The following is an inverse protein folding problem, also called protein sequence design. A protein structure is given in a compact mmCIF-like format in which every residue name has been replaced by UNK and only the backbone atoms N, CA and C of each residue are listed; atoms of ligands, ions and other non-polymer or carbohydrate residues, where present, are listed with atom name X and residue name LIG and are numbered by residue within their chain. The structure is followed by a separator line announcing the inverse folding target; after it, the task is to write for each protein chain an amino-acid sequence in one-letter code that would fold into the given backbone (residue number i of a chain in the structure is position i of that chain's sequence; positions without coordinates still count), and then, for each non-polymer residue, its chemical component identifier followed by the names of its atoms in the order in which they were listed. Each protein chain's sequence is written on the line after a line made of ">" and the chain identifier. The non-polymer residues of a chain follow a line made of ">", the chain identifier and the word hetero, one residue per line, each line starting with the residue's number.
data_IF_628423824022
#
_entry.id   IF_628423824022
#
_cell.length_a   1.000
_cell.length_b   1.000
_cell.length_c   1.000
_cell.angle_alpha   90.00
_cell.angle_beta   90.00
_cell.angle_gamma   90.00
#
_symmetry.space_group_name_H-M   'P 1'
#
loop_
_entity.id
_entity.type
_entity.pdbx_description
1 polymer ?
#
# COMPACT_ATOMS: atom_id res chain seq x y z
N UNK A 1 -5.48 36.48 -44.25
CA UNK A 1 -6.23 35.18 -44.32
C UNK A 1 -5.20 34.57 -43.74
N UNK A 2 -5.24 34.10 -42.61
CA UNK A 2 -4.60 33.60 -41.87
C UNK A 2 -5.39 31.91 -41.88
N UNK A 3 -4.79 31.10 -42.21
CA UNK A 3 -5.58 29.18 -42.09
C UNK A 3 -5.40 28.82 -40.17
N UNK A 4 -6.49 29.10 -39.99
CA UNK A 4 -6.48 28.41 -38.64
C UNK A 4 -6.58 27.23 -38.37
N UNK A 5 -5.13 26.23 -38.14
CA UNK A 5 -4.74 24.74 -38.05
C UNK A 5 -5.86 23.96 -36.90
N UNK A 6 -6.72 23.47 -37.01
CA UNK A 6 -7.87 23.06 -35.83
C UNK A 6 -6.81 22.23 -35.63
N UNK A 7 -6.80 21.93 -33.81
CA UNK A 7 -6.22 21.03 -33.13
C UNK A 7 -6.83 19.70 -33.43
N UNK A 8 -5.62 18.39 -34.00
CA UNK A 8 -5.85 17.29 -33.83
C UNK A 8 -6.66 16.57 -32.82
N UNK A 9 -7.75 16.30 -33.09
CA UNK A 9 -8.10 15.15 -31.78
C UNK A 9 -7.28 14.06 -31.88
N UNK A 10 -7.17 13.41 -30.85
CA UNK A 10 -6.43 12.61 -30.57
C UNK A 10 -7.30 11.43 -30.32
N UNK A 11 -7.51 10.11 -31.19
CA UNK A 11 -8.71 9.25 -31.05
C UNK A 11 -8.13 8.48 -29.98
N UNK A 12 -9.87 8.67 -28.98
CA UNK A 12 -10.17 7.79 -27.68
C UNK A 12 -9.72 6.49 -27.62
N UNK A 13 -8.81 5.40 -28.89
CA UNK A 13 -8.80 4.33 -29.02
C UNK A 13 -6.56 4.52 -28.96
N UNK A 14 -6.14 5.35 -29.28
CA UNK A 14 -5.09 5.41 -29.31
C UNK A 14 -4.28 6.09 -27.39
N UNK A 15 -4.99 6.79 -26.74
CA UNK A 15 -4.97 7.11 -25.21
C UNK A 15 -5.50 5.47 -24.69
N UNK A 16 -6.54 4.81 -25.08
CA UNK A 16 -6.51 3.54 -24.11
C UNK A 16 -5.85 2.62 -24.64
N UNK A 17 -5.00 2.46 -25.84
CA UNK A 17 -3.77 1.68 -26.44
C UNK A 17 -2.44 2.01 -25.35
N UNK A 18 -2.44 3.89 -25.37
CA UNK A 18 -0.66 4.39 -24.47
C UNK A 18 -1.43 4.01 -23.06
N UNK A 19 -2.14 3.54 -22.67
CA UNK A 19 -2.59 3.38 -21.25
C UNK A 19 -2.45 2.34 -20.95
N UNK A 20 -2.63 1.20 -21.87
CA UNK A 20 -2.58 -0.69 -21.79
C UNK A 20 -1.57 -0.66 -22.00
N UNK A 21 -0.22 -0.16 -22.66
CA UNK A 21 1.12 -0.41 -22.53
C UNK A 21 2.56 0.11 -21.51
N UNK A 22 1.79 1.16 -21.02
CA UNK A 22 1.77 1.45 -19.55
C UNK A 22 1.62 0.78 -18.26
N UNK A 23 0.54 -0.20 -18.43
CA UNK A 23 -0.05 -0.75 -17.23
C UNK A 23 0.66 -2.20 -17.38
N UNK A 24 1.64 -2.80 -18.09
CA UNK A 24 2.02 -4.02 -18.61
C UNK A 24 3.51 -4.18 -17.40
N UNK A 25 3.78 -3.24 -17.08
CA UNK A 25 5.00 -3.33 -16.25
C UNK A 25 4.85 -3.17 -14.56
N UNK A 26 4.75 -4.41 -14.12
CA UNK A 26 4.55 -4.74 -12.76
C UNK A 26 5.56 -4.13 -11.71
N UNK A 27 4.88 -3.24 -10.82
CA UNK A 27 6.75 -3.08 -9.87
C UNK A 27 6.27 -3.41 -8.65
N UNK A 28 7.75 -3.54 -8.07
CA UNK A 28 7.88 -3.88 -6.94
C UNK A 28 7.76 -2.70 -6.09
N UNK A 29 7.12 -2.54 -4.50
CA UNK A 29 6.72 -1.13 -4.39
C UNK A 29 7.38 -1.93 -2.64
N UNK A 30 8.69 -1.12 -2.21
CA UNK A 30 9.15 -1.54 -1.35
C UNK A 30 8.34 -1.10 0.23
N UNK A 31 8.51 -1.86 1.45
CA UNK A 31 7.67 -1.84 2.39
C UNK A 31 8.78 -0.93 3.75
N UNK A 32 8.32 -0.05 4.89
CA UNK A 32 8.94 0.02 5.55
C UNK A 32 7.75 0.21 7.22
N UNK A 33 8.24 -0.82 7.63
CA UNK A 33 6.91 -1.01 8.82
C UNK A 33 7.81 -0.41 10.14
N UNK A 34 7.01 0.12 11.22
CA UNK A 34 7.95 0.84 12.43
C UNK A 34 6.90 0.70 13.53
N UNK A 35 7.76 -0.19 14.26
CA UNK A 35 6.35 -0.24 15.54
C UNK A 35 7.55 -0.09 16.68
N UNK A 36 7.14 0.91 17.73
CA UNK A 36 8.35 1.11 18.78
C UNK A 36 9.56 1.60 18.42
N UNK A 37 9.20 2.40 18.12
CA UNK A 37 10.32 3.26 17.23
C UNK A 37 11.59 2.93 16.28
N UNK A 38 11.30 1.59 15.88
CA UNK A 38 12.00 0.45 15.25
C UNK A 38 11.30 0.22 14.11
N UNK A 39 12.08 -0.22 12.46
CA UNK A 39 11.45 -0.89 11.41
C UNK A 39 11.84 -1.81 11.86
N UNK A 40 10.45 -2.80 11.90
CA UNK A 40 9.95 -4.51 12.14
C UNK A 40 9.65 -5.67 10.82
N UNK A 41 9.43 -6.24 10.80
CA UNK A 41 8.56 -7.30 9.95
C UNK A 41 8.04 -7.80 11.08
N UNK A 42 6.68 -7.89 11.25
CA UNK A 42 6.14 -8.30 12.06
C UNK A 42 4.50 -9.66 11.63
N UNK A 43 4.15 -10.24 12.75
CA UNK A 43 3.10 -11.15 12.06
C UNK A 43 1.99 -9.97 11.98
N UNK A 44 0.80 -9.37 11.38
CA UNK A 44 -0.12 -8.73 11.46
C UNK A 44 -0.67 -9.29 12.27
N UNK A 45 -1.86 -9.96 12.26
CA UNK A 45 -2.91 -10.54 12.91
C UNK A 45 -2.08 -10.51 14.58
N UNK A 46 -0.93 -10.07 15.20
CA UNK A 46 -0.71 -10.28 16.64
C UNK A 46 -0.59 -9.14 17.22
N UNK A 47 -0.38 -8.35 16.44
CA UNK A 47 -0.44 -7.00 16.82
C UNK A 47 -1.23 -6.67 17.85
N UNK A 48 -1.50 -5.98 19.23
CA UNK A 48 -1.83 -5.79 20.03
C UNK A 48 -1.64 -4.01 20.75
N UNK A 49 -2.69 -3.36 20.74
CA UNK A 49 -3.09 -2.19 21.50
C UNK A 49 -1.90 -2.46 23.20
N UNK A 50 -3.00 -2.88 23.66
CA UNK A 50 -2.51 -3.77 24.78
C UNK A 50 -0.70 -4.14 25.00
N UNK A 51 0.01 -3.43 26.01
CA UNK A 51 1.29 -3.38 26.04
C UNK A 51 2.43 -3.31 24.88
N UNK A 52 1.24 -2.87 23.81
CA UNK A 52 2.25 -2.49 22.34
C UNK A 52 3.21 -4.02 22.08
N UNK A 53 2.50 -5.21 22.13
CA UNK A 53 2.73 -6.37 21.84
C UNK A 53 2.43 -6.48 20.18
N UNK A 54 3.90 -7.28 19.58
CA UNK A 54 3.60 -7.90 18.10
C UNK A 54 4.86 -8.86 18.24
N UNK A 55 4.21 -9.86 17.27
CA UNK A 55 4.97 -11.59 16.86
C UNK A 55 6.02 -10.70 16.30
N UNK A 56 7.14 -10.82 16.13
CA UNK A 56 8.05 -10.26 15.61
C UNK A 56 9.33 -10.92 14.40
N UNK A 57 9.05 -11.19 13.03
CA UNK A 57 9.24 -11.72 12.27
C UNK A 57 11.28 -11.20 12.56
N UNK A 58 11.36 -9.67 12.36
CA UNK A 58 12.97 -9.60 12.15
C UNK A 58 12.72 -7.68 12.78
N UNK A 59 13.42 -7.57 13.53
CA UNK A 59 13.98 -6.36 14.62
C UNK A 59 15.02 -5.93 13.49
N UNK A 60 15.12 -4.89 12.94
CA UNK A 60 16.76 -4.17 12.43
C UNK A 60 17.13 -3.18 13.65
N UNK A 61 18.36 -3.36 13.49
CA UNK A 61 19.68 -2.46 13.67
C UNK A 61 19.66 -0.95 13.08
N UNK A 62 18.98 -1.16 12.07
CA UNK A 62 19.26 0.58 11.10
C UNK A 62 17.82 1.17 11.14
N UNK A 63 18.09 2.53 11.14
CA UNK A 63 16.46 3.66 11.15
C UNK A 63 16.16 2.77 9.91
N UNK A 64 14.77 3.88 10.37
CA UNK A 64 13.67 3.59 8.74
C UNK A 64 14.71 4.93 7.18
N UNK A 65 15.64 5.88 8.00
CA UNK A 65 16.14 6.32 6.69
C UNK A 65 17.22 5.74 6.22
N UNK A 66 17.91 5.00 6.96
CA UNK A 66 18.47 3.69 6.13
C UNK A 66 18.16 2.61 4.78
N UNK A 67 16.95 2.87 4.78
CA UNK A 67 15.74 1.65 3.84
C UNK A 67 15.44 2.74 2.89
N UNK A 68 15.05 4.11 3.46
CA UNK A 68 14.52 4.97 2.43
C UNK A 68 15.74 5.50 1.61
N UNK A 69 16.76 5.81 1.70
CA UNK A 69 17.88 6.06 1.14
C UNK A 69 18.24 4.62 0.02
N UNK A 70 18.48 3.29 0.60
CA UNK A 70 18.62 1.81 -0.09
C UNK A 70 17.26 1.99 -1.43
N UNK A 71 16.52 2.43 -0.64
CA UNK A 71 15.43 2.17 -2.10
C UNK A 71 15.20 3.71 -3.13
N UNK A 72 15.65 4.95 -2.44
CA UNK A 72 16.22 5.66 -3.49
C UNK A 72 17.47 5.52 -4.16
N UNK A 73 18.03 4.85 -3.88
CA UNK A 73 19.34 4.29 -4.88
C UNK A 73 19.11 3.14 -6.33
N UNK A 74 18.28 2.93 -5.53
CA UNK A 74 17.51 1.81 -6.64
C UNK A 74 16.36 2.45 -7.63
N UNK A 75 15.79 3.42 -7.29
CA UNK A 75 14.90 3.80 -7.71
C UNK A 75 13.43 3.30 -8.00
N UNK A 76 13.14 2.58 -6.53
CA UNK A 76 12.18 1.91 -6.04
C UNK A 76 11.12 2.98 -6.00
N UNK A 77 10.48 3.67 -6.47
CA UNK A 77 9.13 4.69 -5.44
C UNK A 77 8.14 4.01 -5.52
N UNK A 78 6.87 4.84 -5.07
CA UNK A 78 5.12 4.54 -4.14
C UNK A 78 5.75 3.32 -3.43
N UNK A 79 6.91 2.25 -2.76
CA UNK A 79 6.64 2.01 -1.91
C UNK A 79 6.04 2.70 -0.74
N UNK A 80 5.67 1.73 1.06
CA UNK A 80 4.78 2.27 1.82
C UNK A 80 5.78 2.35 3.17
N UNK A 81 5.56 3.08 4.30
CA UNK A 81 5.92 3.01 5.46
C UNK A 81 4.80 2.97 6.17
N UNK A 82 4.43 2.36 7.11
CA UNK A 82 3.23 1.87 7.91
C UNK A 82 4.27 2.22 9.62
N UNK A 83 3.10 3.36 10.27
CA UNK A 83 3.37 3.36 11.51
C UNK A 83 2.48 2.78 12.54
N UNK A 84 2.81 1.57 13.50
CA UNK A 84 1.83 -0.06 13.29
C UNK A 84 2.16 0.73 15.07
N UNK A 85 2.10 1.78 15.58
CA UNK A 85 1.69 1.77 17.22
C UNK A 85 0.59 3.00 16.59
N UNK A 86 -0.30 2.97 18.04
CA UNK A 86 -1.30 3.51 18.38
C UNK A 86 -0.94 4.88 18.13
N UNK A 87 -1.73 6.40 18.41
CA UNK A 87 -1.37 7.48 18.29
C UNK A 87 -1.30 7.95 20.15
N UNK A 88 -1.84 6.87 20.87
CA UNK A 88 -2.06 6.89 22.25
C UNK A 88 -0.42 6.37 23.16
N UNK A 89 -0.37 5.52 22.16
CA UNK A 89 0.66 4.88 22.71
C UNK A 89 2.29 5.64 22.84
N UNK A 90 2.90 5.09 23.94
CA UNK A 90 4.39 5.90 24.39
C UNK A 90 5.25 6.14 23.57
N UNK A 91 5.29 4.88 22.34
CA UNK A 91 5.72 4.92 21.21
C UNK A 91 5.82 5.42 19.94
N UNK A 92 4.48 6.45 20.42
CA UNK A 92 4.40 6.95 19.25
C UNK A 92 5.17 7.87 18.40
N UNK A 93 5.84 8.82 19.23
CA UNK A 93 6.13 9.56 18.87
C UNK A 93 7.89 9.30 18.22
N UNK A 94 8.45 8.04 18.98
CA UNK A 94 9.54 7.35 18.71
C UNK A 94 9.26 6.87 16.82
N UNK A 95 8.10 6.29 16.92
CA UNK A 95 7.68 5.75 15.63
C UNK A 95 7.70 6.45 14.64
N UNK A 96 6.77 8.14 14.33
CA UNK A 96 6.67 9.01 13.85
C UNK A 96 8.10 9.74 13.65
N UNK A 97 8.58 9.84 14.19
CA UNK A 97 9.84 10.47 13.95
C UNK A 97 11.32 9.45 13.17
N UNK A 98 11.05 7.97 13.21
CA UNK A 98 11.56 7.59 12.21
C UNK A 98 11.20 7.78 10.77
N UNK A 99 9.54 7.72 10.63
CA UNK A 99 8.79 7.99 9.51
C UNK A 99 9.46 9.23 8.41
N UNK A 100 9.62 10.39 9.87
CA UNK A 100 9.66 11.74 9.06
C UNK A 100 11.28 11.17 8.63
N UNK A 101 11.97 10.89 9.25
CA UNK A 101 13.33 10.59 8.63
C UNK A 101 13.76 10.05 7.73
N UNK A 102 12.66 8.46 7.38
CA UNK A 102 12.58 8.37 5.74
C UNK A 102 12.25 9.03 5.26
N UNK A 103 10.80 9.76 4.99
CA UNK A 103 10.32 10.74 4.17
C UNK A 103 11.35 12.12 3.79
N UNK A 104 12.14 12.60 4.62
CA UNK A 104 13.07 13.39 4.13
C UNK A 104 14.06 12.70 3.38
N UNK A 105 14.48 11.56 3.67
CA UNK A 105 15.64 10.70 2.86
C UNK A 105 15.55 10.46 1.45
N UNK A 106 14.14 10.40 0.78
CA UNK A 106 13.87 9.79 0.19
C UNK A 106 12.32 10.81 -0.29
N UNK A 107 12.43 12.17 -0.20
CA UNK A 107 11.48 12.74 -0.89
C UNK A 107 10.37 12.99 -2.10
N UNK A 108 8.92 12.54 -2.17
CA UNK A 108 7.86 12.01 -3.04
C UNK A 108 7.74 10.61 -3.61
N UNK A 109 9.18 9.74 -2.71
CA UNK A 109 9.40 8.14 -3.39
C UNK A 109 8.84 6.99 -2.52
N UNK A 110 8.26 7.43 -0.92
CA UNK A 110 7.75 6.75 0.01
C UNK A 110 6.25 7.35 0.08
N UNK A 111 4.92 6.21 0.48
CA UNK A 111 3.86 6.52 0.98
C UNK A 111 3.89 6.26 2.41
N UNK A 112 3.04 6.91 3.18
CA UNK A 112 2.63 6.82 4.80
C UNK A 112 1.26 6.57 5.11
N UNK A 113 1.57 5.37 6.19
CA UNK A 113 0.37 4.72 6.47
C UNK A 113 -0.03 4.69 8.03
N UNK A 114 -0.80 4.61 8.79
CA UNK A 114 -0.99 4.16 9.97
C UNK A 114 -1.43 5.21 11.11
N UNK A 115 -2.51 5.22 11.09
CA UNK A 115 -3.31 6.37 12.11
C UNK A 115 -3.32 7.62 11.01
N UNK A 116 -3.41 7.82 9.86
CA UNK A 116 -3.91 8.85 9.11
C UNK A 116 -4.80 8.97 9.09
N UNK A 117 -5.64 10.89 8.71
CA UNK A 117 -6.76 11.26 8.93
C UNK A 117 -6.07 12.94 8.37
N UNK A 118 -7.95 13.52 8.14
CA UNK A 118 -8.12 14.54 7.68
C UNK A 118 -6.79 15.79 8.38
N UNK A 119 -7.16 15.51 9.84
CA UNK A 119 -6.49 16.42 10.35
C UNK A 119 -4.74 16.61 10.72
N UNK A 120 -3.83 15.27 10.15
CA UNK A 120 -2.54 15.09 10.53
C UNK A 120 -2.05 14.47 8.71
N UNK A 121 -2.91 14.56 7.95
CA UNK A 121 -2.07 14.26 6.39
C UNK A 121 -0.96 15.71 6.07
N UNK A 122 -1.61 16.05 5.94
CA UNK A 122 -0.91 17.59 5.95
C UNK A 122 0.72 17.32 6.27
N UNK A 123 0.88 17.03 7.24
CA UNK A 123 2.44 16.90 7.97
C UNK A 123 3.16 16.02 6.70
N UNK A 124 2.68 15.07 7.01
CA UNK A 124 3.37 13.72 6.50
C UNK A 124 3.71 13.99 5.13
N UNK A 125 2.54 14.98 3.85
CA UNK A 125 2.67 15.50 2.77
C UNK A 125 4.25 16.82 2.93
N UNK A 126 3.95 17.41 3.67
CA UNK A 126 5.26 18.54 3.90
C UNK A 126 6.15 18.08 4.42
N UNK A 127 6.44 16.73 4.85
CA UNK A 127 7.55 15.81 5.12
C UNK A 127 8.18 15.62 4.50
N UNK A 128 7.68 14.85 2.89
CA UNK A 128 7.98 14.46 1.43
C UNK A 128 6.91 13.40 1.26
N UNK A 129 6.15 12.86 1.90
CA UNK A 129 5.50 11.85 1.35
C UNK A 129 4.99 12.13 0.23
N UNK A 130 5.13 10.87 -0.88
CA UNK A 130 4.52 10.99 -1.51
C UNK A 130 2.46 11.09 -2.12
N UNK A 131 2.05 10.07 -1.18
CA UNK A 131 0.70 9.97 -1.06
C UNK A 131 0.46 10.04 0.60
N UNK A 132 -0.57 10.00 1.25
CA UNK A 132 -0.89 9.16 2.13
C UNK A 132 -2.10 8.35 2.49
N UNK A 133 -2.03 6.83 3.17
CA UNK A 133 -2.69 5.70 2.65
C UNK A 133 -4.09 5.83 4.50
N UNK A 134 -4.85 5.59 4.14
CA UNK A 134 -6.12 5.50 5.10
C UNK A 134 -6.58 4.06 4.70
N UNK A 135 -7.02 3.99 6.02
CA UNK A 135 -7.87 2.69 6.24
C UNK A 135 -8.65 3.12 7.40
N UNK A 136 -8.37 2.51 8.58
CA UNK A 136 -9.36 2.40 9.23
C UNK A 136 -10.61 3.98 9.53
N UNK A 137 -9.97 5.29 9.10
CA UNK A 137 -10.45 6.88 9.30
C UNK A 137 -11.77 6.21 8.12
N UNK A 138 -11.62 5.95 6.47
CA UNK A 138 -12.51 6.48 5.82
C UNK A 138 -14.40 4.50 5.82
N UNK A 139 -13.71 4.23 7.47
CA UNK A 139 -14.54 3.18 8.23
C UNK A 139 -15.24 3.22 9.36
N UNK A 140 -16.90 3.72 9.60
CA UNK A 140 -17.08 3.72 10.95
C UNK A 140 -18.51 2.77 11.00
N UNK A 141 -18.83 2.11 11.61
CA UNK A 141 -20.06 1.06 12.39
C UNK A 141 -20.15 0.00 10.97
N UNK A 142 -18.79 -0.37 10.91
CA UNK A 142 -18.24 -1.43 9.73
C UNK A 142 -19.18 -1.38 8.17
N UNK A 143 -18.85 0.03 7.97
CA UNK A 143 -19.15 0.37 6.46
C UNK A 143 -18.21 1.98 6.23
N UNK A 144 -18.49 1.94 5.06
CA UNK A 144 -17.79 3.25 4.50
C UNK A 144 -18.34 4.41 4.97
N UNK A 145 -17.40 5.36 5.18
CA UNK A 145 -18.21 6.62 6.06
C UNK A 145 -17.33 7.73 4.90
N UNK A 146 -18.81 7.98 4.34
CA UNK A 146 -18.56 9.13 3.23
C UNK A 146 -17.70 9.90 3.57
N UNK A 147 -18.74 10.61 4.98
CA UNK A 147 -18.21 12.10 5.33
C UNK A 147 -16.67 12.47 5.44
N UNK A 148 -16.39 11.04 6.17
CA UNK A 148 -14.62 11.09 6.26
C UNK A 148 -14.16 11.06 5.47
N UNK A 149 -14.48 9.93 4.43
CA UNK A 149 -13.92 10.24 2.75
C UNK A 149 -13.81 11.48 2.46
N UNK A 150 -15.16 11.99 2.46
CA UNK A 150 -14.81 13.39 1.68
C UNK A 150 -13.70 14.01 2.16
N UNK A 151 -13.87 14.17 3.36
CA UNK A 151 -12.89 14.80 4.08
C UNK A 151 -11.37 14.84 4.07
N UNK A 152 -11.15 13.69 4.12
CA UNK A 152 -9.39 13.42 3.79
C UNK A 152 -9.38 13.87 2.42
N UNK A 153 -10.69 13.66 1.36
CA UNK A 153 -10.09 13.96 -0.15
C UNK A 153 -9.96 15.23 -0.22
N UNK A 154 -10.67 16.43 0.61
CA UNK A 154 -10.92 17.53 0.12
C UNK A 154 -9.12 18.14 1.17
N UNK A 155 -8.71 17.20 1.83
CA UNK A 155 -7.73 17.75 2.90
C UNK A 155 -6.58 17.91 2.16
N UNK A 156 -6.29 16.33 0.75
CA UNK A 156 -5.26 15.88 0.44
C UNK A 156 -4.98 15.74 -0.87
N UNK A 157 -6.20 15.70 -1.91
CA UNK A 157 -6.56 15.42 -3.09
C UNK A 157 -6.77 13.97 -3.75
N UNK A 158 -7.25 14.10 -4.72
CA UNK A 158 -7.40 12.31 -5.39
C UNK A 158 -6.01 11.96 -5.47
N UNK A 159 -4.91 12.76 -6.10
CA UNK A 159 -3.48 12.51 -6.71
C UNK A 159 -2.28 12.05 -5.17
N UNK A 160 -2.68 12.39 -4.32
CA UNK A 160 -2.29 12.17 -2.98
C UNK A 160 -2.88 10.93 -2.21
N UNK A 161 -3.69 10.33 -2.24
CA UNK A 161 -4.97 9.88 -1.60
C UNK A 161 -4.63 8.51 -1.93
N UNK A 162 -4.37 7.28 -0.94
CA UNK A 162 -4.15 5.71 -1.49
C UNK A 162 -5.38 4.95 -0.46
N UNK A 163 -6.11 4.47 -0.35
CA UNK A 163 -6.81 3.85 -0.08
C UNK A 163 -6.28 2.46 0.37
N UNK A 164 -6.42 2.07 1.38
CA UNK A 164 -5.42 0.72 2.14
C UNK A 164 -6.93 -0.52 2.05
N UNK A 165 -7.60 -1.17 1.28
CA UNK A 165 -8.31 -2.20 1.53
C UNK A 165 -7.92 -3.16 2.06
N UNK A 166 -7.19 -3.65 2.80
CA UNK A 166 -6.60 -4.78 3.62
C UNK A 166 -8.52 -5.96 4.36
N UNK A 167 -8.17 -6.94 3.47
CA UNK A 167 -9.22 -7.85 3.52
C UNK A 167 -9.07 -9.33 4.00
N UNK A 168 -9.83 -10.19 4.69
CA UNK A 168 -9.80 -11.33 5.35
C UNK A 168 -11.27 -12.05 4.33
N UNK A 169 -10.53 -13.43 4.39
CA UNK A 169 -11.77 -13.99 3.24
C UNK A 169 -12.52 -15.04 4.60
N UNK A 170 -13.81 -14.71 4.34
CA UNK A 170 -15.04 -15.49 5.00
C UNK A 170 -16.10 -15.57 4.34
N UNK A 171 -16.75 -16.85 4.35
CA UNK A 171 -17.81 -17.56 3.38
C UNK A 171 -17.47 -16.67 2.06
N UNK A 172 -16.64 -17.50 1.65
CA UNK A 172 -15.98 -17.19 -0.06
C UNK A 172 -15.64 -15.68 -0.31
N UNK A 173 -15.88 -14.86 0.65
CA UNK A 173 -16.05 -13.92 -0.07
C UNK A 173 -14.85 -12.53 0.84
N UNK A 174 -13.98 -11.74 0.20
CA UNK A 174 -12.84 -10.90 1.12
C UNK A 174 -13.79 -9.81 1.85
N UNK A 175 -13.96 -9.61 2.81
CA UNK A 175 -14.15 -8.42 3.58
C UNK A 175 -13.06 -7.39 4.19
N UNK A 176 -13.52 -6.57 4.18
CA UNK A 176 -12.56 -5.30 4.75
C UNK A 176 -12.60 -5.71 6.20
N UNK A 177 -11.26 -5.73 5.59
CA UNK A 177 -11.19 -5.47 7.59
C UNK A 177 -10.18 -4.11 8.27
N UNK A 178 -11.01 -3.73 9.43
CA UNK A 178 -10.30 -2.62 10.37
C UNK A 178 -9.67 -2.54 11.59
N UNK A 179 -9.54 -1.58 12.58
CA UNK A 179 -8.58 -1.70 14.02
C UNK A 179 -7.46 -2.84 13.71
N UNK A 180 -6.72 -2.61 12.93
CA UNK A 180 -5.09 -3.34 12.88
C UNK A 180 -5.77 -4.92 12.26
N UNK A 181 -7.01 -5.40 11.61
CA UNK A 181 -7.46 -6.35 10.85
C UNK A 181 -8.09 -7.37 11.93
N UNK A 182 -8.69 -6.63 12.97
CA UNK A 182 -9.46 -7.12 13.79
C UNK A 182 -11.17 -7.38 13.99
N UNK A 183 -11.37 -6.30 13.17
CA UNK A 183 -12.88 -6.04 12.99
C UNK A 183 -13.39 -6.14 11.56
N UNK A 184 -14.20 -6.66 11.14
CA UNK A 184 -15.09 -7.21 9.86
C UNK A 184 -15.80 -6.18 9.79
N UNK A 185 -15.73 -5.59 8.43
CA UNK A 185 -16.76 -4.71 7.63
C UNK A 185 -17.64 -5.33 6.97
N UNK A 186 -19.20 -4.64 6.64
CA UNK A 186 -19.93 -5.20 5.77
C UNK A 186 -19.37 -5.20 4.19
N UNK A 187 -18.43 -4.47 3.69
CA UNK A 187 -17.66 -4.21 2.92
C UNK A 187 -16.95 -5.63 2.50
N UNK A 188 -17.09 -5.80 0.72
CA UNK A 188 -16.52 -6.57 0.20
C UNK A 188 -15.49 -6.23 -0.74
N UNK A 189 -14.40 -6.69 -1.08
CA UNK A 189 -13.56 -6.41 -1.96
C UNK A 189 -14.24 -6.99 -3.40
N UNK A 190 -14.63 -6.28 -3.70
CA UNK A 190 -14.69 -6.51 -6.21
C UNK A 190 -15.34 -5.38 -6.67
N UNK A 191 -15.43 -5.21 -7.66
CA UNK A 191 -14.94 -4.40 -9.15
C UNK A 191 -16.46 -3.59 -8.39
N UNK A 192 -17.23 -3.54 -8.07
CA UNK A 192 -18.57 -2.45 -7.52
C UNK A 192 -17.84 -1.56 -7.12
N UNK A 193 -17.71 -2.08 -5.82
CA UNK A 193 -16.60 -1.42 -4.78
C UNK A 193 -15.68 -0.69 -4.95
N UNK A 194 -14.93 -1.08 -5.42
CA UNK A 194 -13.39 -0.70 -6.03
C UNK A 194 -14.00 0.45 -7.41
N UNK A 195 -14.86 0.27 -8.23
CA UNK A 195 -15.14 1.74 -9.07
C UNK A 195 -15.75 2.89 -8.13
N UNK A 196 -16.53 2.42 -7.15
CA UNK A 196 -17.02 3.27 -6.50
C UNK A 196 -15.82 4.45 -5.60
N UNK A 197 -14.37 3.29 -5.33
CA UNK A 197 -13.86 4.67 -4.63
C UNK A 197 -12.69 4.72 -5.81
N UNK A 198 -12.43 4.56 -6.34
CA UNK A 198 -11.83 4.76 -7.82
C UNK A 198 -11.66 6.60 -7.92
N UNK A 199 -12.47 6.80 -7.62
CA UNK A 199 -12.88 8.62 -8.30
C UNK A 199 -12.48 9.07 -7.16
N UNK A 200 -12.01 8.71 -5.63
CA UNK A 200 -11.30 9.55 -4.28
C UNK A 200 -9.80 9.03 -4.56
N UNK A 201 -9.46 8.41 -4.96
CA UNK A 201 -7.93 7.48 -4.85
C UNK A 201 -7.37 7.83 -5.71
N UNK A 202 -6.08 7.88 -5.53
CA UNK A 202 -4.99 7.36 -7.09
C UNK A 202 -4.64 5.92 -7.06
N UNK A 203 -4.80 5.40 -6.01
CA UNK A 203 -3.74 4.20 -5.92
C UNK A 203 -4.74 3.26 -4.78
N UNK A 204 -5.02 1.64 -4.97
CA UNK A 204 -5.63 0.95 -3.96
C UNK A 204 -4.29 0.55 -3.50
N UNK A 205 -3.97 -0.14 -1.92
CA UNK A 205 -3.28 -0.98 -1.65
C UNK A 205 -3.93 -2.23 -0.85
N UNK A 206 -3.88 -3.43 -1.49
CA UNK A 206 -4.29 -4.29 -0.70
C UNK A 206 -3.84 -5.30 0.15
N UNK A 207 -3.84 -5.49 1.20
CA UNK A 207 -3.22 -6.14 2.21
C UNK A 207 -4.39 -7.72 2.36
N UNK A 208 -3.64 -8.92 1.40
CA UNK A 208 -4.43 -10.52 2.17
C UNK A 208 -3.75 -10.83 3.34
N UNK A 209 -4.36 -9.94 4.81
CA UNK A 209 -4.64 -10.32 5.78
C UNK A 209 -4.02 -11.65 6.38
N UNK A 210 -4.80 -12.56 6.03
CA UNK A 210 -4.96 -14.21 6.36
C UNK A 210 -3.81 -14.90 6.29
N UNK A 211 -2.84 -14.38 4.78
CA UNK A 211 -1.24 -14.57 4.62
C UNK A 211 -0.09 -13.82 5.14
N UNK A 212 -0.63 -12.46 5.17
CA UNK A 212 0.21 -11.50 5.71
C UNK A 212 1.70 -11.98 6.99
N UNK A 213 2.75 -12.37 6.80
CA UNK A 213 3.56 -12.55 7.52
C UNK A 213 3.80 -14.21 8.27
N UNK A 214 2.98 -14.90 7.29
CA UNK A 214 2.30 -16.12 7.28
C UNK A 214 3.51 -17.18 6.30
N UNK A 215 4.31 -16.45 5.72
CA UNK A 215 5.14 -17.45 4.77
C UNK A 215 4.17 -18.56 4.04
N UNK A 216 2.93 -18.53 3.75
CA UNK A 216 1.99 -19.20 3.34
C UNK A 216 1.69 -19.49 1.39
N UNK A 217 2.12 -17.89 1.02
CA UNK A 217 2.15 -17.59 -0.38
C UNK A 217 0.80 -16.68 -0.45
N UNK A 218 0.50 -16.44 -1.89
CA UNK A 218 -0.55 -15.56 -2.02
C UNK A 218 -1.91 -15.98 -1.91
N UNK A 219 -3.13 -15.11 -1.92
CA UNK A 219 -4.13 -15.17 -1.77
C UNK A 219 -4.14 -15.49 -3.36
N UNK A 220 -4.12 -16.43 -4.06
CA UNK A 220 -5.04 -16.71 -5.60
C UNK A 220 -6.06 -15.91 -6.24
N UNK A 221 -7.55 -16.84 -5.41
CA UNK A 221 -8.44 -15.89 -5.43
C UNK A 221 -8.86 -14.13 -5.30
N UNK A 222 -8.61 -14.18 -4.18
CA UNK A 222 -8.04 -12.50 -3.91
C UNK A 222 -7.30 -11.43 -5.69
N UNK A 223 -6.07 -12.33 -6.05
CA UNK A 223 -5.23 -11.78 -6.74
C UNK A 223 -6.30 -12.09 -8.31
N UNK A 224 -6.72 -12.84 -8.81
CA UNK A 224 -7.53 -12.75 -9.34
C UNK A 224 -9.00 -11.49 -9.40
N UNK A 225 -9.28 -11.47 -8.15
CA UNK A 225 -10.56 -10.53 -8.53
C UNK A 225 -9.63 -9.10 -8.70
N UNK A 226 -8.83 -9.23 -7.86
CA UNK A 226 -7.91 -8.10 -8.54
C UNK A 226 -7.24 -7.75 -9.81
N UNK A 227 -6.91 -8.64 -10.57
CA UNK A 227 -6.60 -8.74 -11.84
C UNK A 227 -7.90 -8.14 -12.79
N UNK A 228 -8.65 -7.92 -12.37
CA UNK A 228 -9.98 -7.94 -13.10
C UNK A 228 -10.16 -6.10 -13.16
N UNK A 229 -10.04 -5.48 -12.31
CA UNK A 229 -9.78 -4.03 -11.92
C UNK A 229 -8.65 -3.54 -12.73
N UNK A 230 -8.95 -2.49 -13.63
CA UNK A 230 -8.11 -1.23 -14.24
C UNK A 230 -7.72 -0.29 -14.60
N UNK A 231 -8.86 0.40 -13.54
CA UNK A 231 -9.22 2.31 -13.59
C UNK A 231 -8.13 2.50 -13.00
N UNK A 232 -7.58 2.40 -11.50
CA UNK A 232 -6.57 3.01 -10.78
C UNK A 232 -5.38 1.98 -10.71
N UNK A 233 -4.08 2.03 -10.44
CA UNK A 233 -3.01 1.35 -9.55
C UNK A 233 -3.93 0.03 -8.48
N UNK A 234 -3.12 -0.58 -8.45
CA UNK A 234 -3.48 -1.46 -6.96
C UNK A 234 -1.74 -2.58 -6.47
N UNK A 235 -1.57 -1.69 -5.64
CA UNK A 235 -0.64 -2.59 -4.66
C UNK A 235 -1.23 -4.03 -4.30
N UNK A 236 -0.68 -4.95 -4.38
CA UNK A 236 -1.06 -6.61 -3.72
C UNK A 236 0.33 -6.13 -2.84
N UNK A 237 -0.70 -6.31 -1.28
CA UNK A 237 0.28 -6.86 -0.02
C UNK A 237 -0.03 -8.59 0.43
N UNK A 238 0.89 -9.40 1.15
CA UNK A 238 1.12 -10.49 1.45
C UNK A 238 1.01 -11.40 1.36
N UNK A 239 1.73 -12.14 2.00
CA UNK A 239 2.32 -14.08 1.65
C UNK A 239 3.25 -14.40 0.54
N UNK A 240 3.35 -13.10 -0.14
CA UNK A 240 4.64 -13.77 -1.39
C UNK A 240 5.76 -14.02 -0.47
N UNK A 241 5.94 -14.96 -0.87
CA UNK A 241 7.17 -15.76 -0.49
C UNK A 241 8.52 -17.05 -1.72
N UNK A 242 8.25 -16.90 -2.88
CA UNK A 242 8.91 -17.29 -3.84
C UNK A 242 8.93 -16.41 -4.91
N UNK A 243 9.84 -16.70 -6.01
CA UNK A 243 9.62 -16.10 -7.57
C UNK A 243 8.58 -16.44 -8.01
N UNK A 244 8.06 -17.60 -7.78
CA UNK A 244 6.73 -18.46 -8.33
C UNK A 244 5.61 -17.71 -7.93
N UNK A 245 5.48 -17.23 -6.99
CA UNK A 245 3.68 -16.15 -6.29
C UNK A 245 4.36 -15.40 -7.48
N UNK A 246 5.33 -14.22 -7.66
CA UNK A 246 5.41 -13.23 -8.16
C UNK A 246 4.79 -13.15 -9.37
N UNK A 247 5.56 -14.75 -10.26
CA UNK A 247 4.64 -15.03 -11.36
C UNK A 247 2.95 -15.27 -11.59
N UNK A 248 2.91 -16.27 -10.88
CA UNK A 248 1.66 -16.22 -10.48
C UNK A 248 0.59 -14.69 -10.19
N UNK A 249 1.33 -13.89 -9.08
CA UNK A 249 0.74 -12.59 -9.66
C UNK A 249 0.58 -11.43 -10.81
N UNK A 250 1.51 -12.04 -11.54
CA UNK A 250 1.83 -11.20 -13.13
C UNK A 250 0.70 -12.17 -14.16
N UNK A 251 0.64 -13.13 -14.09
CA UNK A 251 -0.01 -14.23 -14.98
C UNK A 251 -1.83 -13.94 -14.31
N UNK A 252 -2.49 -13.90 -13.51
CA UNK A 252 -3.62 -13.57 -12.78
C UNK A 252 -4.30 -11.96 -13.20
N UNK A 253 -3.34 -11.24 -13.39
CA UNK A 253 -3.46 -9.28 -13.12
C UNK A 253 -2.85 -8.83 -15.20
N UNK A 254 -2.23 -9.67 -15.28
CA UNK A 254 -1.78 -9.58 -16.94
C UNK A 254 -0.58 -7.89 -16.75
N UNK A 255 -0.11 -8.74 -15.04
CA UNK A 255 1.05 -7.45 -15.49
C UNK A 255 0.94 -6.18 -14.65
N UNK A 256 -0.62 -6.17 -14.16
CA UNK A 256 -1.39 -4.76 -13.85
C UNK A 256 -1.40 -4.82 -12.28
N UNK A 257 -1.24 -5.94 -11.33
CA UNK A 257 -0.87 -5.40 -10.26
C UNK A 257 0.67 -5.12 -9.63
N UNK A 258 0.70 -4.23 -9.18
CA UNK A 258 2.14 -3.85 -8.22
C UNK A 258 1.99 -4.62 -6.80
N UNK A 259 3.22 -5.40 -6.45
CA UNK A 259 3.03 -5.80 -5.48
C UNK A 259 4.41 -6.05 -4.33
N UNK A 260 4.24 -5.91 -3.23
CA UNK A 260 5.08 -5.65 -1.97
C UNK A 260 5.78 -7.16 -1.26
N UNK A 261 6.95 -6.74 -0.83
CA UNK A 261 7.55 -8.22 -0.09
C UNK A 261 8.19 -7.56 1.06
N UNK A 262 7.33 -8.31 2.75
CA UNK A 262 8.10 -7.60 3.75
C UNK A 262 8.53 -9.17 3.93
N UNK A 263 8.78 -9.87 5.42
CA UNK A 263 9.46 -10.88 6.02
C UNK A 263 10.33 -11.76 5.09
N UNK A 264 9.90 -11.98 3.71
CA UNK A 264 10.24 -12.94 2.60
C UNK A 264 11.72 -12.18 2.14
N UNK A 265 11.78 -10.96 2.29
CA UNK A 265 12.87 -10.73 1.45
C UNK A 265 14.72 -10.50 2.45
N UNK A 266 15.68 -11.18 1.89
CA UNK A 266 16.74 -11.21 2.72
C UNK A 266 17.40 -9.70 3.17
N UNK A 267 16.68 -8.46 2.92
CA UNK A 267 16.72 -7.25 3.79
C UNK A 267 16.26 -7.46 5.27
N UNK A 268 14.98 -7.98 5.14
CA UNK A 268 14.51 -9.09 6.70
C UNK A 268 14.77 -9.75 6.95
N UNK A 269 15.80 -11.11 6.82
CA UNK A 269 15.99 -12.48 7.14
C UNK A 269 15.30 -13.42 6.13
N UNK A 270 15.06 -13.19 5.20
CA UNK A 270 13.86 -14.44 4.23
C UNK A 270 14.93 -14.47 3.16
N UNK A 271 14.43 -15.42 2.16
CA UNK A 271 15.38 -15.87 1.13
C UNK A 271 15.28 -15.30 -0.55
N UNK A 272 14.55 -14.29 -0.34
CA UNK A 272 14.06 -13.57 -1.64
C UNK A 272 15.25 -12.23 -2.04
N UNK A 273 15.95 -12.85 -2.41
CA UNK A 273 16.94 -11.42 -3.27
C UNK A 273 16.54 -10.25 -3.50
N UNK A 274 16.70 -9.03 -2.41
CA UNK A 274 16.25 -7.83 -2.88
C UNK A 274 16.50 -7.24 -4.15
N UNK A 275 17.83 -7.43 -4.37
CA UNK A 275 18.94 -6.99 -5.24
C UNK A 275 18.19 -7.88 -6.68
N UNK A 276 17.86 -8.81 -6.59
CA UNK A 276 17.03 -9.63 -7.67
C UNK A 276 16.24 -8.80 -8.50
N UNK A 277 15.35 -8.89 -7.11
CA UNK A 277 14.30 -7.96 -7.10
C UNK A 277 13.83 -6.77 -7.80
N UNK A 278 14.74 -5.81 -6.85
CA UNK A 278 14.78 -4.45 -7.61
C UNK A 278 15.50 -4.40 -8.62
N UNK A 279 16.21 -5.40 -9.37
CA UNK A 279 16.79 -5.04 -11.11
C UNK A 279 15.62 -5.65 -11.65
N UNK A 280 14.84 -6.62 -11.32
CA UNK A 280 13.65 -6.77 -12.61
C UNK A 280 12.51 -6.06 -12.34
N UNK A 281 12.11 -5.82 -11.45
CA UNK A 281 10.82 -4.50 -11.35
C UNK A 281 11.12 -3.05 -10.72
#
# INVERSE_FOLDING_TARGET
>A
MADEKSPTRISPHLIAASRSEMRNNMKFRPCIDIHNGKVKQVVGSSIKDEGNIAKENFVSEKGAEYYANLYKVRNLSGGHIILLNHKDSEYYEATKEQALLALNAYKGGMQIGGGINADNAREFLDAGASHVIVTSYVFSDSRLNYDNLERIYKAVGKERLVLDLSCRKKNDKYYIVTDRWQRFTDEIVNEEFMHKLAGYCDEFLIHAVDVEGKNNGIERELVKILGGFDEIPITYAGGVKSLEDIEILKKYSDGRLDFTIGSSLDLFGGRISFEEIADKY
#
